data_IF_006770563836
#
_entry.id   IF_006770563836
#
_cell.length_a   1.000
_cell.length_b   1.000
_cell.length_c   1.000
_cell.angle_alpha   90.00
_cell.angle_beta   90.00
_cell.angle_gamma   90.00
#
_symmetry.space_group_name_H-M   'P 1'
#
loop_
_entity.id
_entity.type
_entity.pdbx_description
1 polymer ?
#
# COMPACT_ATOMS: atom_id res chain seq x y z
N UNK A 1 -7.61 -19.39 4.78
CA UNK A 1 -6.06 -19.72 4.60
C UNK A 1 -5.05 -18.91 4.38
N UNK A 2 -4.21 -19.16 5.61
CA UNK A 2 -3.13 -18.01 5.20
C UNK A 2 -2.82 -17.54 4.28
N UNK A 3 -2.25 -16.74 2.91
CA UNK A 3 -1.09 -16.76 2.22
C UNK A 3 0.68 -16.67 2.91
N UNK A 4 1.06 -16.73 2.39
CA UNK A 4 2.78 -16.50 2.80
C UNK A 4 2.62 -15.00 1.96
N UNK A 5 3.74 -14.45 3.07
CA UNK A 5 3.88 -13.53 3.01
C UNK A 5 5.63 -13.13 2.49
N UNK A 6 5.73 -12.45 1.56
CA UNK A 6 6.88 -12.85 0.84
C UNK A 6 7.03 -11.52 -0.09
N UNK A 7 7.36 -10.33 0.23
CA UNK A 7 7.89 -9.61 -0.37
C UNK A 7 9.06 -9.32 -1.84
N UNK A 8 10.14 -10.55 -1.41
CA UNK A 8 10.66 -10.81 -2.46
C UNK A 8 10.12 -11.77 -3.53
N UNK A 9 9.20 -12.10 -3.39
CA UNK A 9 9.05 -13.18 -4.24
C UNK A 9 9.55 -13.00 -5.67
N UNK A 10 9.24 -14.23 -6.64
CA UNK A 10 9.92 -13.92 -8.11
C UNK A 10 8.45 -13.28 -8.67
N UNK A 11 8.82 -12.88 -9.83
CA UNK A 11 7.37 -12.05 -10.82
C UNK A 11 7.51 -12.90 -12.20
N UNK A 12 6.18 -13.26 -12.86
CA UNK A 12 6.12 -14.14 -14.20
C UNK A 12 5.92 -12.29 -14.68
N UNK A 13 6.69 -12.36 -15.91
CA UNK A 13 6.96 -11.62 -16.94
C UNK A 13 6.29 -12.43 -18.10
N UNK A 14 5.80 -11.75 -19.29
CA UNK A 14 5.05 -11.95 -20.48
C UNK A 14 5.55 -10.69 -21.20
N UNK A 15 5.60 -11.02 -22.40
CA UNK A 15 6.20 -10.37 -23.73
C UNK A 15 5.06 -10.31 -24.50
N UNK A 16 4.19 -8.96 -24.75
CA UNK A 16 3.70 -8.90 -25.76
C UNK A 16 4.01 -9.11 -27.12
N UNK A 17 5.16 -8.80 -27.56
CA UNK A 17 5.62 -8.83 -28.74
C UNK A 17 5.93 -10.00 -29.48
N UNK A 18 6.92 -11.70 -28.28
CA UNK A 18 7.03 -12.61 -29.43
C UNK A 18 6.16 -13.64 -28.12
N UNK A 19 5.46 -13.30 -27.16
CA UNK A 19 4.75 -14.36 -26.71
C UNK A 19 5.94 -14.82 -25.20
N UNK A 20 7.14 -14.52 -24.81
CA UNK A 20 7.88 -15.25 -24.34
C UNK A 20 7.73 -14.84 -22.86
N UNK A 21 7.54 -16.01 -22.07
CA UNK A 21 7.36 -15.69 -20.70
C UNK A 21 8.56 -16.31 -20.02
N UNK A 22 8.75 -15.60 -18.58
CA UNK A 22 10.07 -15.83 -17.73
C UNK A 22 10.01 -15.09 -16.84
N UNK A 23 10.85 -15.68 -15.58
CA UNK A 23 10.50 -15.24 -13.83
C UNK A 23 11.28 -14.12 -13.68
N UNK A 24 11.30 -13.13 -12.79
CA UNK A 24 12.28 -12.31 -12.56
C UNK A 24 12.05 -11.61 -11.11
N UNK A 25 13.34 -10.50 -10.75
CA UNK A 25 13.07 -10.21 -9.48
C UNK A 25 12.64 -8.58 -9.53
N UNK A 26 12.22 -7.86 -8.64
CA UNK A 26 11.65 -6.18 -8.39
C UNK A 26 12.76 -5.58 -8.79
N UNK A 27 14.51 -5.92 -8.77
CA UNK A 27 15.36 -5.00 -9.08
C UNK A 27 15.37 -5.26 -10.85
N UNK A 28 15.05 -6.17 -11.37
CA UNK A 28 14.56 -6.50 -12.82
C UNK A 28 13.49 -5.97 -13.36
N UNK A 29 12.82 -5.56 -13.00
CA UNK A 29 11.77 -5.33 -13.38
C UNK A 29 11.47 -3.16 -13.19
N UNK A 30 12.33 -2.81 -11.86
CA UNK A 30 12.69 -1.72 -11.70
C UNK A 30 13.93 -1.25 -12.54
N UNK A 31 14.90 -1.74 -13.65
CA UNK A 31 15.80 -1.45 -14.36
C UNK A 31 15.14 -1.61 -15.63
N UNK A 32 14.34 -2.74 -15.80
CA UNK A 32 13.05 -2.51 -17.11
C UNK A 32 12.28 -1.09 -17.46
N UNK A 33 11.93 -0.61 -15.95
CA UNK A 33 11.17 0.54 -16.67
C UNK A 33 11.82 1.91 -16.62
N UNK A 34 13.29 1.29 -16.39
CA UNK A 34 14.30 2.36 -16.90
C UNK A 34 14.76 2.23 -18.55
N UNK A 35 14.16 1.31 -19.10
CA UNK A 35 14.55 0.62 -20.28
C UNK A 35 16.09 0.34 -20.32
N UNK A 36 16.54 -0.12 -18.85
CA UNK A 36 17.85 -0.44 -19.24
C UNK A 36 17.56 -2.17 -19.58
N UNK A 37 16.75 -2.99 -19.43
CA UNK A 37 16.38 -4.41 -19.53
C UNK A 37 15.24 -4.29 -20.71
N UNK A 38 15.29 -5.97 -21.39
CA UNK A 38 14.33 -6.09 -22.40
C UNK A 38 14.11 -7.59 -22.30
N UNK A 39 12.74 -7.43 -22.83
CA UNK A 39 12.50 -9.26 -23.51
C UNK A 39 13.94 -9.94 -23.87
N UNK A 40 14.53 -11.12 -23.09
CA UNK A 40 15.05 -11.79 -23.03
C UNK A 40 14.97 -12.52 -24.99
N UNK A 41 13.89 -12.56 -24.99
CA UNK A 41 13.54 -13.38 -26.54
C UNK A 41 13.55 -12.13 -27.57
N UNK A 42 13.00 -11.24 -27.22
CA UNK A 42 12.90 -10.18 -28.80
C UNK A 42 13.49 -8.46 -28.57
N UNK A 43 14.36 -8.30 -27.30
CA UNK A 43 15.19 -7.91 -26.85
C UNK A 43 13.97 -5.95 -26.94
N UNK A 44 12.52 -6.36 -26.75
CA UNK A 44 11.80 -5.11 -26.47
C UNK A 44 11.99 -4.77 -24.89
N UNK A 45 11.86 -3.16 -24.96
CA UNK A 45 11.92 -2.76 -23.13
C UNK A 45 10.58 -1.93 -22.88
N UNK A 46 10.34 -1.50 -21.49
CA UNK A 46 9.11 -0.43 -21.58
C UNK A 46 8.78 0.29 -22.14
N UNK A 47 9.42 0.78 -23.40
CA UNK A 47 8.92 1.22 -24.04
C UNK A 47 7.96 1.21 -25.39
N UNK A 48 8.36 -0.21 -25.83
CA UNK A 48 7.18 -0.82 -26.57
C UNK A 48 6.25 -0.27 -26.33
N UNK A 49 5.17 -0.52 -27.02
CA UNK A 49 3.55 -0.89 -27.15
C UNK A 49 3.00 -2.06 -26.41
N UNK A 50 3.58 -2.98 -27.20
CA UNK A 50 3.89 -4.88 -26.86
C UNK A 50 4.73 -5.00 -26.00
N UNK A 51 5.50 -3.91 -25.43
CA UNK A 51 6.34 -4.10 -24.18
C UNK A 51 6.33 -5.73 -23.17
N UNK A 52 7.28 -6.23 -22.79
CA UNK A 52 6.76 -7.24 -21.54
C UNK A 52 6.22 -6.67 -19.88
N UNK A 53 5.30 -7.00 -19.64
CA UNK A 53 4.15 -6.85 -18.90
C UNK A 53 4.48 -8.06 -17.40
N UNK A 54 4.13 -7.44 -16.26
CA UNK A 54 4.18 -8.18 -15.47
C UNK A 54 2.77 -9.29 -15.82
N UNK A 55 2.85 -10.53 -15.26
CA UNK A 55 1.72 -11.65 -15.39
C UNK A 55 1.37 -12.13 -13.73
N UNK A 56 0.07 -12.83 -14.09
CA UNK A 56 0.04 -13.52 -13.00
C UNK A 56 0.36 -14.79 -13.28
N UNK A 57 1.23 -15.02 -11.53
CA UNK A 57 1.52 -16.39 -11.44
C UNK A 57 0.85 -17.72 -11.66
N UNK A 58 1.18 -18.62 -12.48
CA UNK A 58 0.41 -19.58 -12.94
C UNK A 58 -0.64 -20.67 -11.81
N UNK A 59 0.32 -20.64 -10.27
CA UNK A 59 0.37 -21.61 -9.58
C UNK A 59 -0.78 -20.50 -8.31
N UNK A 60 -0.95 -19.28 -8.50
CA UNK A 60 -1.75 -18.16 -7.76
C UNK A 60 -3.08 -19.15 -6.64
N UNK A 61 -3.48 -19.41 -5.74
CA UNK A 61 -4.38 -20.02 -5.24
C UNK A 61 -5.53 -18.82 -5.64
N UNK A 62 -5.37 -17.91 -5.87
CA UNK A 62 -6.72 -16.96 -6.16
C UNK A 62 -7.08 -17.14 -7.48
N UNK A 63 -6.45 -18.03 -8.46
CA UNK A 63 -7.21 -18.51 -9.65
C UNK A 63 -8.29 -19.23 -9.75
N UNK A 64 -7.98 -19.83 -8.64
CA UNK A 64 -9.10 -21.43 -8.12
C UNK A 64 -10.61 -20.42 -7.22
N UNK A 65 -11.59 -20.18 -8.25
CA UNK A 65 -12.77 -19.86 -8.09
C UNK A 65 -13.30 -19.88 -6.27
N UNK A 66 -13.26 -21.28 -6.31
CA UNK A 66 -13.81 -21.58 -4.63
C UNK A 66 -12.60 -21.67 -3.71
N UNK A 67 -11.67 -21.17 -3.87
CA UNK A 67 -10.10 -20.77 -3.05
C UNK A 67 -10.51 -19.63 -2.53
N UNK A 68 -11.18 -18.62 -3.44
CA UNK A 68 -11.25 -16.95 -3.24
C UNK A 68 -11.78 -16.80 -1.57
N UNK A 69 -12.78 -17.10 -1.55
CA UNK A 69 -13.61 -17.26 -0.29
C UNK A 69 -13.11 -17.52 1.01
N UNK A 70 -11.95 -18.61 0.60
CA UNK A 70 -11.44 -19.45 1.71
C UNK A 70 -10.27 -18.46 2.14
N UNK A 71 -9.45 -17.73 0.74
CA UNK A 71 -8.10 -16.80 1.24
C UNK A 71 -8.68 -15.74 2.45
N UNK A 72 -7.63 -15.21 2.97
CA UNK A 72 -7.76 -14.17 3.72
C UNK A 72 -6.76 -13.17 2.51
N UNK A 73 -7.31 -12.21 2.86
CA UNK A 73 -7.13 -10.74 2.05
C UNK A 73 -6.85 -9.32 3.58
N UNK A 74 -6.31 -8.31 2.66
CA UNK A 74 -6.08 -7.76 3.16
C UNK A 74 -6.18 -6.46 3.02
N UNK A 75 -6.50 -5.19 3.65
CA UNK A 75 -6.67 -3.81 3.45
C UNK A 75 -5.82 -2.91 4.70
N UNK A 76 -5.65 -1.59 4.12
CA UNK A 76 -5.02 -0.50 4.46
C UNK A 76 -6.06 0.86 4.64
N UNK A 77 -6.29 1.33 5.96
CA UNK A 77 -7.55 2.31 5.88
C UNK A 77 -6.93 2.97 7.08
N UNK A 78 -7.23 4.62 6.44
CA UNK A 78 -7.22 5.74 7.84
C UNK A 78 -8.27 5.40 8.57
N UNK A 79 -9.45 4.78 8.11
CA UNK A 79 -10.85 4.79 9.32
C UNK A 79 -10.64 3.63 10.09
N UNK A 80 -10.85 3.53 11.22
CA UNK A 80 -10.81 2.72 12.52
C UNK A 80 -11.95 1.77 12.25
N UNK A 81 -13.06 1.80 10.99
CA UNK A 81 -14.34 1.32 11.77
C UNK A 81 -14.49 0.58 10.07
N UNK A 82 -13.20 0.48 9.52
CA UNK A 82 -13.51 -0.09 7.52
C UNK A 82 -13.77 -1.70 7.51
N UNK A 83 -14.67 -1.87 7.34
CA UNK A 83 -15.81 -1.36 6.16
C UNK A 83 -16.72 -0.62 6.78
N UNK A 84 -17.22 1.01 7.36
CA UNK A 84 -18.37 1.27 7.49
C UNK A 84 -19.10 0.65 7.20
N UNK A 85 -20.36 0.05 8.60
CA UNK A 85 -21.55 -0.74 8.11
C UNK A 85 -22.43 0.67 6.98
N UNK A 86 -22.66 1.59 7.94
CA UNK A 86 -23.72 2.66 7.71
C UNK A 86 -22.80 4.08 6.93
N UNK A 87 -21.79 3.49 6.21
CA UNK A 87 -21.07 4.37 5.02
C UNK A 87 -21.61 5.86 4.63
N UNK A 88 -21.85 6.92 5.38
CA UNK A 88 -22.03 8.41 4.71
C UNK A 88 -21.25 9.01 4.85
N UNK A 89 -20.89 8.94 2.93
CA UNK A 89 -20.00 10.08 2.89
C UNK A 89 -19.88 11.46 3.11
N UNK A 90 -21.34 11.78 3.32
CA UNK A 90 -21.48 13.61 3.25
C UNK A 90 -21.25 13.80 5.15
N UNK A 91 -21.24 12.24 5.69
CA UNK A 91 -21.65 12.78 7.60
C UNK A 91 -20.73 14.09 7.95
N UNK A 92 -19.42 13.95 6.92
CA UNK A 92 -18.25 14.81 7.74
C UNK A 92 -18.19 16.35 6.64
N UNK A 93 -18.83 16.56 5.54
CA UNK A 93 -18.58 17.56 4.89
C UNK A 93 -19.43 18.91 5.43
N UNK A 94 -18.92 19.93 5.97
CA UNK A 94 -18.75 21.51 6.49
C UNK A 94 -20.11 21.51 5.41
N UNK A 95 -20.88 22.64 6.25
CA UNK A 95 -21.98 23.51 5.19
C UNK A 95 -21.91 24.26 3.91
N UNK A 96 -20.52 24.90 4.16
CA UNK A 96 -19.37 25.78 2.93
C UNK A 96 -18.98 24.52 1.73
N UNK A 97 -18.72 23.58 2.30
CA UNK A 97 -18.06 22.42 1.18
C UNK A 97 -19.68 21.79 0.84
N UNK A 98 -20.72 21.54 1.31
CA UNK A 98 -21.88 21.23 0.89
C UNK A 98 -22.05 22.40 -0.63
N UNK A 99 -22.16 23.62 -0.13
CA UNK A 99 -22.71 24.48 -1.09
C UNK A 99 -21.01 24.57 -2.19
N UNK A 100 -20.42 24.91 -2.08
CA UNK A 100 -19.28 24.39 -3.29
C UNK A 100 -19.75 23.46 -4.13
N UNK A 101 -20.29 22.26 -3.51
CA UNK A 101 -20.20 20.80 -3.86
C UNK A 101 -21.65 21.25 -5.15
N UNK A 102 -22.15 22.36 -5.04
CA UNK A 102 -23.58 22.69 -5.54
C UNK A 102 -24.85 22.56 -4.88
N UNK A 103 -24.92 22.11 -3.40
CA UNK A 103 -25.63 22.32 -2.32
C UNK A 103 -26.15 20.70 -2.10
N UNK A 104 -27.32 20.48 -1.08
CA UNK A 104 -27.56 19.09 -0.84
C UNK A 104 -27.78 18.03 -1.74
N UNK A 105 -28.59 18.33 -2.86
CA UNK A 105 -28.78 17.98 -4.17
C UNK A 105 -27.44 17.17 -5.12
N UNK A 106 -26.87 18.06 -4.85
CA UNK A 106 -25.37 17.57 -5.58
C UNK A 106 -24.40 16.76 -4.86
N UNK A 107 -24.04 16.83 -3.11
CA UNK A 107 -23.96 16.39 -2.24
C UNK A 107 -24.69 14.87 -2.14
N UNK A 108 -25.58 14.44 -2.26
CA UNK A 108 -26.65 13.50 -2.48
C UNK A 108 -26.03 12.14 -3.53
N UNK A 109 -26.06 13.01 -4.72
CA UNK A 109 -25.70 12.56 -6.32
C UNK A 109 -23.98 11.85 -5.92
N UNK A 110 -23.13 12.38 -5.39
CA UNK A 110 -21.91 12.71 -4.94
C UNK A 110 -21.59 11.30 -3.97
N UNK A 111 -22.43 11.58 -3.03
CA UNK A 111 -22.28 10.41 -1.47
C UNK A 111 -23.23 8.93 -2.24
N UNK A 112 -23.94 9.26 -3.28
CA UNK A 112 -24.45 7.91 -4.19
C UNK A 112 -23.49 7.31 -4.91
N UNK A 113 -22.49 7.88 -5.29
CA UNK A 113 -21.22 7.79 -6.45
C UNK A 113 -19.84 6.96 -5.05
N UNK A 114 -20.03 7.31 -3.84
CA UNK A 114 -19.22 7.52 -3.29
C UNK A 114 -19.37 5.59 -2.46
N UNK A 115 -20.81 5.49 -2.14
CA UNK A 115 -21.29 4.23 -1.96
C UNK A 115 -21.38 3.52 -3.20
N UNK A 116 -21.41 3.42 -4.51
CA UNK A 116 -21.21 2.69 -5.36
C UNK A 116 -19.76 2.21 -5.92
N UNK A 117 -19.03 2.94 -4.97
CA UNK A 117 -17.27 2.25 -5.85
C UNK A 117 -17.21 1.05 -5.07
N UNK A 118 -16.36 0.08 -5.50
CA UNK A 118 -16.10 -1.14 -5.09
C UNK A 118 -14.93 -0.80 -3.73
N UNK A 119 -14.92 -1.73 -2.95
CA UNK A 119 -13.75 -1.87 -2.00
C UNK A 119 -12.57 -2.45 -2.86
N UNK A 120 -11.52 -2.42 -1.88
CA UNK A 120 -10.42 -2.78 -2.72
C UNK A 120 -9.33 -3.63 -1.70
N UNK A 121 -9.31 -5.25 -1.47
CA UNK A 121 -8.48 -6.06 -0.55
C UNK A 121 -7.55 -6.96 -1.72
N UNK A 122 -6.43 -6.57 -1.10
CA UNK A 122 -5.23 -7.47 -2.00
C UNK A 122 -4.69 -8.34 -1.11
N UNK A 123 -3.44 -8.82 -1.32
CA UNK A 123 -2.11 -9.61 -0.56
C UNK A 123 -1.53 -8.43 1.00
N UNK A 124 -1.08 -9.02 2.22
CA UNK A 124 -0.78 -8.17 2.98
C UNK A 124 0.54 -7.35 2.31
N UNK A 125 1.28 -7.74 1.28
CA UNK A 125 2.23 -7.12 0.81
C UNK A 125 1.73 -5.81 0.04
N UNK A 126 0.55 -6.05 -1.03
CA UNK A 126 -0.36 -5.12 -1.96
C UNK A 126 -0.84 -3.62 -0.59
N UNK A 127 -1.49 -4.44 -0.03
CA UNK A 127 -2.03 -3.46 1.39
C UNK A 127 -1.02 -2.90 1.88
N UNK A 128 -0.02 -3.36 2.36
CA UNK A 128 1.10 -2.24 3.60
C UNK A 128 2.07 -1.52 2.30
N UNK A 129 2.00 -2.34 0.60
CA UNK A 129 2.54 -1.09 -0.17
C UNK A 129 1.51 0.13 -0.62
N UNK A 130 0.20 -0.36 -0.41
CA UNK A 130 -1.00 0.95 -0.45
C UNK A 130 -0.81 1.81 0.10
N UNK A 131 -0.46 1.40 1.83
CA UNK A 131 -0.77 2.40 2.61
C UNK A 131 1.27 3.43 2.71
N UNK A 132 1.86 2.82 2.16
CA UNK A 132 3.27 3.69 1.97
C UNK A 132 2.75 4.61 0.88
N UNK A 133 2.44 3.84 0.05
CA UNK A 133 2.44 4.87 -1.19
C UNK A 133 0.77 5.92 -0.99
N UNK A 134 -0.18 5.67 -0.37
CA UNK A 134 -0.94 6.88 0.95
C UNK A 134 -0.15 7.83 1.21
N UNK A 135 0.89 7.14 2.10
CA UNK A 135 1.92 8.51 3.05
C UNK A 135 2.56 9.49 2.15
N UNK A 136 3.30 8.88 1.01
CA UNK A 136 4.01 9.38 -0.30
C UNK A 136 3.20 10.31 -0.83
N UNK A 137 1.80 9.84 -1.77
CA UNK A 137 1.27 10.79 -2.69
C UNK A 137 0.57 11.16 -2.57
N UNK A 138 -0.53 10.93 -1.37
CA UNK A 138 -2.01 10.98 -0.66
C UNK A 138 -2.01 12.25 0.14
N UNK A 139 -1.05 12.59 1.02
CA UNK A 139 -1.07 13.67 1.94
C UNK A 139 -2.14 13.37 2.99
N UNK A 140 -1.92 11.86 3.54
CA UNK A 140 -2.17 10.43 4.97
C UNK A 140 -1.07 10.95 5.51
N UNK A 141 -0.11 11.79 5.55
CA UNK A 141 1.06 11.93 6.24
C UNK A 141 0.96 12.37 7.81
N UNK A 142 1.08 11.63 8.46
CA UNK A 142 0.58 11.58 10.17
C UNK A 142 -0.37 11.05 10.38
N UNK A 143 -1.68 10.54 9.61
CA UNK A 143 -2.66 9.87 9.75
C UNK A 143 -2.10 8.90 10.44
N UNK A 144 -3.28 8.12 11.62
CA UNK A 144 -3.17 6.79 11.92
C UNK A 144 -3.62 5.69 10.72
N UNK A 145 -3.18 4.80 10.67
CA UNK A 145 -3.43 3.76 9.30
C UNK A 145 -3.89 2.86 10.58
N UNK A 146 -4.73 1.49 10.08
CA UNK A 146 -5.28 0.34 10.43
C UNK A 146 -4.99 -0.63 9.24
N UNK A 147 -4.19 -1.99 10.05
CA UNK A 147 -4.56 -3.02 8.45
C UNK A 147 -5.43 -3.94 9.06
N UNK A 148 -6.10 -4.04 8.00
CA UNK A 148 -6.89 -4.95 8.28
C UNK A 148 -7.11 -6.62 7.31
N UNK A 149 -7.33 -7.15 8.47
CA UNK A 149 -7.24 -8.56 7.93
C UNK A 149 -8.83 -9.18 7.50
N UNK A 150 -8.97 -9.06 6.30
CA UNK A 150 -10.44 -9.69 5.56
C UNK A 150 -10.70 -10.75 5.16
N UNK A 151 -12.09 -11.44 6.09
CA UNK A 151 -12.41 -12.74 5.41
C UNK A 151 -13.84 -12.19 4.53
N UNK A 152 -13.99 -13.31 3.58
CA UNK A 152 -15.39 -13.04 2.55
C UNK A 152 -16.49 -13.96 3.22
N UNK A 153 -17.67 -13.43 2.70
CA UNK A 153 -18.72 -14.79 2.79
C UNK A 153 -18.19 -16.01 2.28
N UNK A 154 -18.92 -17.33 2.65
CA UNK A 154 -17.84 -18.83 1.99
C UNK A 154 -19.46 -18.29 0.53
N UNK A 155 -20.04 -18.24 0.24
CA UNK A 155 -21.16 -18.01 -0.59
C UNK A 155 -20.73 -17.19 -1.88
N UNK A 156 -19.81 -15.91 -2.01
CA UNK A 156 -19.68 -15.12 -2.80
C UNK A 156 -19.66 -15.67 -4.20
N UNK A 157 -19.95 -15.01 -5.13
CA UNK A 157 -19.68 -15.44 -6.50
C UNK A 157 -18.45 -14.43 -6.87
N UNK A 158 -17.88 -14.95 -7.61
CA UNK A 158 -16.77 -14.63 -8.51
C UNK A 158 -16.77 -14.62 -9.94
N UNK A 159 -16.44 -13.40 -10.03
CA UNK A 159 -16.41 -13.13 -11.98
C UNK A 159 -15.53 -14.53 -12.52
N UNK A 160 -15.85 -14.78 -13.42
CA UNK A 160 -15.02 -15.88 -14.47
C UNK A 160 -13.77 -15.24 -14.95
N UNK A 161 -12.63 -15.48 -14.77
CA UNK A 161 -11.27 -14.93 -15.24
C UNK A 161 -10.85 -13.40 -14.02
N UNK A 162 -9.80 -13.10 -14.51
CA UNK A 162 -9.37 -11.62 -13.65
C UNK A 162 -9.46 -10.83 -14.88
N UNK A 163 -9.49 -9.66 -14.57
CA UNK A 163 -9.22 -8.43 -15.21
C UNK A 163 -7.73 -7.92 -15.04
N UNK A 164 -7.22 -7.41 -15.95
CA UNK A 164 -6.25 -6.42 -16.14
C UNK A 164 -6.62 -5.06 -15.28
N UNK A 165 -5.86 -4.63 -14.79
CA UNK A 165 -5.80 -3.73 -13.81
C UNK A 165 -6.67 -2.23 -14.38
N UNK A 166 -7.85 -2.28 -14.34
CA UNK A 166 -8.64 -0.80 -14.62
C UNK A 166 -7.95 0.19 -14.57
N UNK A 167 -7.21 0.58 -15.64
CA UNK A 167 -5.91 2.04 -15.68
C UNK A 167 -6.60 3.20 -14.65
N UNK A 168 -8.06 3.16 -14.09
CA UNK A 168 -8.38 4.65 -13.17
C UNK A 168 -8.19 4.62 -12.14
N UNK A 169 -6.96 3.91 -11.63
CA UNK A 169 -6.36 3.59 -10.17
C UNK A 169 -6.38 4.48 -9.11
N UNK A 170 -7.00 5.54 -9.09
CA UNK A 170 -7.43 6.29 -7.74
C UNK A 170 -9.18 5.89 -7.06
N UNK A 171 -8.95 4.62 -6.83
CA UNK A 171 -9.77 4.01 -5.68
C UNK A 171 -11.39 4.13 -6.54
N UNK A 172 -11.69 4.75 -7.31
CA UNK A 172 -12.93 5.25 -7.63
C UNK A 172 -13.77 4.53 -9.28
N UNK A 173 -13.05 3.28 -8.87
CA UNK A 173 -13.96 2.33 -9.64
C UNK A 173 -15.41 1.61 -9.08
N UNK A 174 -16.36 2.13 -10.20
CA UNK A 174 -17.72 1.55 -9.96
C UNK A 174 -18.24 0.01 -9.77
N UNK A 175 -18.41 -0.11 -8.97
CA UNK A 175 -18.79 -1.71 -8.35
C UNK A 175 -19.89 -2.42 -9.42
N UNK A 176 -20.61 -1.87 -10.20
CA UNK A 176 -21.24 -2.61 -11.00
C UNK A 176 -20.88 -3.22 -12.37
N UNK A 177 -19.59 -1.81 -12.33
CA UNK A 177 -18.31 -2.66 -13.59
C UNK A 177 -17.71 -3.34 -14.15
N UNK A 178 -17.29 -3.72 -12.64
CA UNK A 178 -16.19 -4.93 -12.11
C UNK A 178 -17.52 -5.77 -11.84
N UNK A 179 -17.95 -5.70 -10.94
CA UNK A 179 -19.25 -6.71 -10.12
C UNK A 179 -20.71 -6.64 -10.95
N UNK A 180 -20.73 -6.95 -12.27
CA UNK A 180 -22.24 -7.17 -12.52
C UNK A 180 -23.34 -7.85 -11.37
N UNK A 181 -24.38 -7.86 -11.83
CA UNK A 181 -25.98 -8.33 -11.52
C UNK A 181 -25.30 -9.90 -11.39
N UNK A 182 -25.49 -10.48 -9.79
CA UNK A 182 -24.90 -11.56 -9.84
C UNK A 182 -23.57 -11.90 -9.20
N UNK A 183 -23.04 -11.12 -9.49
CA UNK A 183 -21.58 -11.14 -9.23
C UNK A 183 -21.28 -10.44 -8.11
N UNK A 184 -20.24 -10.94 -6.93
CA UNK A 184 -19.85 -10.33 -5.41
C UNK A 184 -18.70 -9.67 -5.84
N UNK A 185 -17.52 -10.14 -6.26
CA UNK A 185 -16.16 -10.29 -6.38
C UNK A 185 -15.79 -10.13 -8.13
N UNK A 186 -14.86 -9.59 -7.75
CA UNK A 186 -14.38 -9.60 -9.44
C UNK A 186 -12.18 -9.98 -9.33
N UNK A 187 -12.00 -10.53 -9.56
CA UNK A 187 -10.22 -10.48 -9.49
C UNK A 187 -9.42 -9.55 -10.49
N UNK A 188 -8.65 -8.58 -10.12
CA UNK A 188 -7.51 -7.91 -10.79
C UNK A 188 -6.67 -8.63 -11.21
N UNK A 189 -5.31 -8.28 -11.70
CA UNK A 189 -3.84 -8.69 -11.69
C UNK A 189 -3.54 -7.15 -11.26
N UNK A 190 -2.84 -6.95 -10.37
CA UNK A 190 -2.18 -5.65 -9.66
C UNK A 190 -1.14 -5.26 -10.28
N UNK A 191 -1.08 -4.28 -10.64
CA UNK A 191 0.74 -3.99 -11.35
C UNK A 191 0.99 -2.62 -10.09
N UNK A 192 0.75 -2.23 -9.23
CA UNK A 192 0.68 -0.94 -8.86
C UNK A 192 1.56 -1.18 -7.09
N UNK A 193 0.74 -1.95 -6.60
CA UNK A 193 1.51 -2.30 -5.29
C UNK A 193 1.97 -3.55 -5.22
N UNK A 194 1.11 -4.53 -5.52
CA UNK A 194 2.18 -5.57 -5.80
C UNK A 194 2.04 -6.59 -6.93
N UNK A 195 3.04 -5.76 -7.86
CA UNK A 195 2.75 -6.37 -9.43
C UNK A 195 2.81 -7.35 -9.44
N UNK A 196 1.92 -8.50 -10.30
CA UNK A 196 1.98 -9.91 -10.46
C UNK A 196 0.78 -10.52 -9.52
N UNK A 197 0.42 -9.86 -8.64
CA UNK A 197 -0.35 -10.63 -7.36
C UNK A 197 -1.67 -10.32 -7.76
N UNK A 198 -3.14 -11.67 -7.75
CA UNK A 198 -4.20 -10.86 -7.95
C UNK A 198 -4.87 -10.38 -6.08
N UNK A 199 -5.88 -9.30 -6.84
CA UNK A 199 -6.33 -8.64 -5.86
C UNK A 199 -7.93 -8.38 -6.43
N UNK A 200 -9.18 -8.16 -5.22
CA UNK A 200 -10.37 -8.02 -5.58
C UNK A 200 -10.38 -6.84 -4.97
N UNK A 201 -11.70 -6.05 -6.20
CA UNK A 201 -12.75 -5.81 -6.22
C UNK A 201 -13.90 -6.18 -5.75
N UNK A 202 -15.11 -5.59 -4.44
CA UNK A 202 -15.91 -6.10 -4.32
C UNK A 202 -16.85 -5.50 -3.20
N UNK A 203 -18.03 -5.37 -3.47
CA UNK A 203 -18.98 -4.50 -2.52
C UNK A 203 -19.01 -4.94 -0.88
N UNK A 204 -19.13 -4.38 0.14
CA UNK A 204 -19.47 -4.16 1.24
C UNK A 204 -20.01 -5.89 2.29
N UNK A 205 -21.24 -5.97 1.14
CA UNK A 205 -21.70 -6.87 1.40
C UNK A 205 -21.09 -8.58 1.17
N UNK A 206 -20.21 -8.16 0.27
CA UNK A 206 -19.11 -9.73 0.23
C UNK A 206 -18.16 -9.96 1.27
N UNK A 207 -17.74 -8.87 2.26
CA UNK A 207 -17.60 -9.42 3.63
C UNK A 207 -17.55 -9.64 4.59
N UNK A 208 -17.46 -10.65 5.53
CA UNK A 208 -18.33 -11.41 6.46
C UNK A 208 -17.41 -10.77 7.84
N UNK A 209 -16.10 -10.50 7.46
CA UNK A 209 -15.72 -10.33 8.64
C UNK A 209 -14.42 -9.55 8.64
N UNK A 210 -14.12 -8.51 9.95
CA UNK A 210 -12.67 -8.37 9.65
C UNK A 210 -12.09 -8.43 11.24
N UNK A 211 -10.57 -8.33 11.28
CA UNK A 211 -9.38 -8.19 12.37
C UNK A 211 -8.84 -6.68 12.27
N UNK A 212 -8.67 -6.27 13.11
CA UNK A 212 -7.41 -4.91 12.69
C UNK A 212 -6.41 -4.55 13.30
N UNK A 213 -5.48 -4.35 13.55
CA UNK A 213 -4.30 -3.53 14.35
C UNK A 213 -4.42 -2.29 13.91
N UNK A 214 -3.62 -1.33 15.10
CA UNK A 214 -3.28 0.01 14.55
C UNK A 214 -1.24 -0.01 13.76
N UNK A 215 -1.17 0.62 12.90
CA UNK A 215 0.39 0.11 12.39
C UNK A 215 0.32 1.61 12.68
N UNK A 216 1.86 2.16 12.97
CA UNK A 216 2.98 0.87 13.68
C UNK A 216 2.10 0.05 14.60
N UNK A 217 2.96 -1.17 14.69
CA UNK A 217 2.14 -1.79 15.65
C UNK A 217 3.25 -1.75 16.43
N UNK A 218 3.00 -1.39 17.93
CA UNK A 218 3.55 -0.79 19.08
C UNK A 218 4.63 -1.68 19.91
N UNK A 219 4.67 -3.21 19.02
CA UNK A 219 5.77 -3.98 19.55
C UNK A 219 6.64 -4.15 18.92
N UNK A 220 7.91 -3.44 18.55
CA UNK A 220 8.86 -4.08 17.91
C UNK A 220 10.08 -4.10 19.18
N UNK A 221 10.53 -4.68 19.47
CA UNK A 221 11.73 -4.64 20.52
C UNK A 221 13.13 -5.36 19.41
N UNK A 222 13.55 -4.01 18.62
CA UNK A 222 15.11 -4.01 18.04
C UNK A 222 15.56 -3.28 19.22
N UNK A 223 15.62 -3.91 20.54
CA UNK A 223 16.49 -2.36 21.29
C UNK A 223 17.72 -2.23 20.80
N UNK A 224 18.36 -2.97 20.26
CA UNK A 224 19.82 -2.06 19.21
C UNK A 224 19.67 -1.01 18.89
N UNK A 225 19.01 -1.26 17.92
CA UNK A 225 18.76 -0.03 16.62
C UNK A 225 18.14 1.05 17.23
N UNK A 226 17.26 0.81 18.23
CA UNK A 226 16.13 2.47 18.46
C UNK A 226 16.85 2.50 19.87
N UNK A 227 17.59 1.99 20.84
CA UNK A 227 18.73 2.90 21.41
C UNK A 227 20.01 3.95 20.67
N UNK A 228 20.48 3.35 20.18
CA UNK A 228 21.68 3.65 19.13
C UNK A 228 21.33 4.82 18.14
N UNK A 229 19.67 4.78 17.77
CA UNK A 229 18.83 6.20 16.60
C UNK A 229 18.80 6.98 17.81
N UNK A 230 17.94 6.96 18.71
CA UNK A 230 17.79 7.46 19.92
C UNK A 230 18.81 8.60 20.51
N UNK A 231 20.35 7.61 20.64
CA UNK A 231 21.32 8.30 21.29
C UNK A 231 21.83 9.50 20.35
N UNK A 232 21.97 9.13 18.78
CA UNK A 232 22.70 9.58 17.74
C UNK A 232 21.97 11.02 18.03
N UNK A 233 20.56 10.78 17.48
CA UNK A 233 19.45 11.96 17.31
C UNK A 233 19.52 12.89 18.34
N UNK A 234 19.54 12.50 19.63
CA UNK A 234 19.48 13.86 21.29
C UNK A 234 21.08 14.15 21.15
N UNK A 235 21.90 13.82 20.23
CA UNK A 235 23.10 13.81 20.56
C UNK A 235 23.61 15.17 19.00
N UNK A 236 22.93 14.58 18.11
CA UNK A 236 22.91 15.71 16.94
C UNK A 236 22.47 17.36 17.01
N UNK A 237 22.57 18.35 16.97
CA UNK A 237 22.68 19.64 16.46
C UNK A 237 20.89 19.68 15.91
N UNK A 238 20.34 20.61 16.15
CA UNK A 238 19.13 20.95 15.69
C UNK A 238 19.40 22.17 14.27
N UNK A 239 19.97 23.09 14.70
CA UNK A 239 20.67 24.09 13.74
C UNK A 239 22.14 23.87 12.96
N UNK A 240 21.36 24.13 11.76
CA UNK A 240 22.47 24.06 10.65
C UNK A 240 23.51 25.10 10.95
N UNK A 241 24.83 25.21 11.23
CA UNK A 241 25.71 26.17 11.39
C UNK A 241 25.57 27.52 10.09
N UNK A 242 25.79 28.74 10.73
CA UNK A 242 25.43 30.01 9.80
C UNK A 242 26.30 29.98 8.23
N UNK A 243 25.47 30.40 7.39
CA UNK A 243 26.29 30.06 6.03
C UNK A 243 27.46 31.15 6.00
N UNK A 244 28.44 30.33 5.64
CA UNK A 244 29.81 30.90 5.21
C UNK A 244 29.36 31.89 3.87
N UNK A 245 28.66 32.89 3.75
CA UNK A 245 28.65 33.15 2.30
C UNK A 245 27.38 33.83 2.11
N UNK A 246 27.13 34.66 0.60
CA UNK A 246 26.23 35.35 0.14
C UNK A 246 25.68 34.64 -0.15
N UNK A 247 24.20 34.36 -0.31
CA UNK A 247 23.47 33.60 -1.10
C UNK A 247 22.91 33.81 -2.24
N UNK A 248 22.27 32.41 -3.13
CA UNK A 248 21.67 32.30 -4.40
C UNK A 248 19.94 32.40 -3.59
N UNK A 249 19.17 33.09 -3.99
CA UNK A 249 17.94 32.80 -4.01
C UNK A 249 16.68 31.91 -4.27
N UNK A 250 16.35 31.42 -3.19
CA UNK A 250 15.76 30.03 -3.53
C UNK A 250 15.70 29.35 -2.15
N UNK A 251 14.30 29.66 -1.63
CA UNK A 251 14.58 29.15 -0.34
C UNK A 251 13.89 27.47 -0.28
N UNK A 252 14.56 26.46 -0.55
CA UNK A 252 14.99 25.44 0.20
C UNK A 252 15.41 25.37 1.49
N UNK A 253 15.23 25.22 2.71
CA UNK A 253 15.55 24.96 3.86
C UNK A 253 16.26 23.93 4.12
N UNK A 254 17.50 24.36 3.77
CA UNK A 254 19.21 23.24 4.06
C UNK A 254 18.26 22.45 4.86
N UNK A 255 18.69 20.72 4.66
CA UNK A 255 18.11 20.25 5.55
C UNK A 255 19.13 20.17 7.17
N UNK A 256 18.77 20.06 8.37
CA UNK A 256 19.20 20.69 9.45
C UNK A 256 20.39 18.94 9.68
N UNK A 257 21.21 19.40 10.69
CA UNK A 257 22.12 18.23 10.50
C UNK A 257 21.24 16.57 11.36
N UNK A 258 19.96 17.16 12.08
CA UNK A 258 19.76 16.02 12.81
C UNK A 258 18.89 15.61 11.89
N UNK A 259 18.37 15.94 10.63
CA UNK A 259 17.83 15.57 9.76
C UNK A 259 18.17 14.82 8.69
N UNK A 260 19.34 14.99 8.66
CA UNK A 260 20.50 14.16 7.71
C UNK A 260 21.01 13.45 8.16
N UNK A 261 21.69 13.16 9.92
CA UNK A 261 21.26 11.92 10.70
C UNK A 261 20.74 11.05 10.48
N UNK A 262 19.37 11.25 11.31
CA UNK A 262 17.90 10.33 10.81
C UNK A 262 17.86 10.00 9.09
N UNK A 263 18.10 10.47 8.15
CA UNK A 263 18.55 9.95 7.06
C UNK A 263 19.75 8.89 6.73
N UNK A 264 20.95 8.92 7.19
CA UNK A 264 21.78 7.75 7.66
C UNK A 264 21.65 7.04 8.45
N UNK A 265 20.98 7.08 9.39
CA UNK A 265 20.42 5.93 10.13
C UNK A 265 19.46 4.37 10.28
N UNK A 266 18.44 5.67 8.76
CA UNK A 266 17.43 4.43 8.09
C UNK A 266 18.31 3.66 6.87
N UNK A 267 18.90 4.46 6.35
CA UNK A 267 19.28 3.58 4.86
C UNK A 267 20.15 2.33 4.86
N UNK A 268 20.82 2.12 6.45
CA UNK A 268 20.56 0.53 6.12
C UNK A 268 18.97 -0.59 6.28
N UNK A 269 17.64 0.12 6.78
CA UNK A 269 16.83 -0.43 6.46
C UNK A 269 16.02 -0.45 5.20
N UNK A 270 16.32 0.77 4.51
CA UNK A 270 15.80 1.22 3.05
C UNK A 270 16.15 0.08 2.36
N UNK A 271 17.71 -0.10 2.53
CA UNK A 271 18.63 -1.45 1.46
C UNK A 271 18.09 -2.64 1.94
N UNK A 272 17.33 -2.73 3.08
CA UNK A 272 16.34 -4.36 3.33
C UNK A 272 15.06 -4.27 2.71
N UNK A 273 14.74 -3.41 2.40
CA UNK A 273 13.62 -3.38 1.70
C UNK A 273 13.73 -3.98 0.00
N UNK A 274 12.61 -4.24 -0.40
CA UNK A 274 12.40 -4.52 -2.12
C UNK A 274 12.77 -3.13 -2.69
N UNK A 275 13.27 -2.92 -4.15
CA UNK A 275 13.38 -1.64 -4.42
C UNK A 275 11.98 -0.91 -4.83
N UNK A 276 10.74 -1.11 -5.29
CA UNK A 276 9.98 -0.41 -5.62
C UNK A 276 9.43 0.04 -3.99
N UNK A 277 9.36 -0.37 -3.17
CA UNK A 277 9.10 0.38 -1.44
C UNK A 277 9.63 1.16 -0.98
N UNK A 278 11.35 0.96 -1.43
CA UNK A 278 12.27 2.11 -0.76
C UNK A 278 12.10 3.88 -0.63
N UNK A 279 11.20 3.98 -1.49
CA UNK A 279 11.18 5.47 -1.97
C UNK A 279 10.03 5.99 -1.18
N UNK A 280 8.95 4.74 -0.91
CA UNK A 280 7.67 5.54 0.06
C UNK A 280 8.19 5.16 1.26
N UNK A 281 8.74 4.16 1.85
CA UNK A 281 9.01 3.88 3.23
C UNK A 281 10.01 5.13 3.72
N UNK A 282 11.31 5.18 3.02
CA UNK A 282 12.03 6.99 2.94
C UNK A 282 11.24 7.84 2.95
N UNK A 283 10.01 8.03 2.36
CA UNK A 283 8.99 9.52 2.62
C UNK A 283 8.14 9.13 4.34
N UNK A 284 7.79 7.91 4.79
CA UNK A 284 6.41 7.19 5.11
C UNK A 284 7.48 7.65 7.15
N UNK A 285 8.95 7.32 7.06
CA UNK A 285 9.97 7.35 7.85
C UNK A 285 10.26 8.41 8.17
N UNK A 286 10.25 9.89 7.42
CA UNK A 286 11.03 11.14 7.50
C UNK A 286 10.90 11.79 8.50
N UNK A 287 11.94 12.17 9.31
CA UNK A 287 12.54 12.98 10.04
C UNK A 287 12.08 14.53 10.28
N UNK A 288 10.88 15.04 11.38
CA UNK A 288 10.66 16.19 11.35
C UNK A 288 11.91 16.69 12.75
N UNK A 289 12.04 17.64 12.74
CA UNK A 289 12.84 18.48 13.92
C UNK A 289 12.12 18.45 14.96
N UNK A 290 10.59 18.79 14.89
CA UNK A 290 9.75 19.21 15.98
C UNK A 290 9.60 17.61 16.37
N UNK A 291 10.01 16.82 16.18
CA UNK A 291 9.58 15.15 16.43
C UNK A 291 10.28 14.70 17.26
N UNK A 292 9.79 14.37 18.63
CA UNK A 292 10.92 13.09 19.45
C UNK A 292 11.83 11.92 19.08
N UNK A 293 12.75 12.16 19.63
CA UNK A 293 13.59 10.89 18.64
C UNK A 293 13.17 9.17 18.97
N UNK A 294 12.59 9.31 20.28
CA UNK A 294 11.83 8.28 20.50
C UNK A 294 10.84 7.95 19.64
N UNK A 295 9.85 8.91 19.47
CA UNK A 295 8.57 8.44 19.12
C UNK A 295 8.89 8.03 17.64
N UNK A 296 10.21 8.78 16.56
CA UNK A 296 10.08 8.57 15.63
C UNK A 296 11.24 7.19 15.30
N UNK A 297 11.99 7.13 16.19
CA UNK A 297 12.67 5.66 16.26
C UNK A 297 11.68 4.31 16.43
N UNK A 298 10.69 4.72 17.27
CA UNK A 298 9.71 3.67 16.98
C UNK A 298 8.59 3.06 16.43
N UNK A 299 8.50 4.51 15.51
CA UNK A 299 7.67 4.68 14.17
C UNK A 299 8.01 3.96 13.23
N UNK A 300 9.83 3.94 13.26
CA UNK A 300 10.90 3.69 12.33
C UNK A 300 10.74 1.79 12.44
N UNK A 301 10.60 1.36 13.53
CA UNK A 301 11.10 0.24 13.98
C UNK A 301 9.69 -0.46 13.85
N UNK A 302 8.24 0.03 14.01
CA UNK A 302 7.19 -0.76 13.68
C UNK A 302 6.85 -0.54 12.25
N UNK A 303 7.21 0.11 11.37
CA UNK A 303 7.20 0.16 10.10
C UNK A 303 7.79 -0.30 9.38
N UNK A 304 9.16 -0.64 10.01
CA UNK A 304 9.91 -1.99 9.62
C UNK A 304 9.52 -3.65 10.07
N UNK A 305 9.18 -3.40 10.77
CA UNK A 305 7.87 -4.91 11.37
C UNK A 305 7.34 -5.23 10.55
N UNK A 306 6.61 -4.46 9.74
CA UNK A 306 5.59 -5.05 8.82
C UNK A 306 6.29 -5.90 7.99
N UNK A 307 7.82 -5.51 7.12
CA UNK A 307 7.95 -6.02 6.48
C UNK A 307 8.92 -7.60 6.98
N UNK A 308 9.77 -6.92 7.77
CA UNK A 308 10.83 -7.90 8.19
C UNK A 308 10.79 -9.23 8.84
N UNK A 309 9.03 -9.21 9.58
CA UNK A 309 8.58 -9.69 10.67
C UNK A 309 6.92 -9.82 11.24
N UNK A 310 6.66 -9.99 9.54
CA UNK A 310 5.18 -10.01 9.17
C UNK A 310 4.43 -11.29 10.10
N UNK A 311 5.19 -11.97 10.61
CA UNK A 311 4.65 -13.11 10.68
C UNK A 311 4.23 -12.52 12.76
N UNK A 312 4.88 -11.49 13.28
CA UNK A 312 4.80 -11.07 15.12
C UNK A 312 2.95 -9.84 14.11
N UNK A 313 3.53 -9.33 13.24
CA UNK A 313 2.18 -8.67 12.78
C UNK A 313 0.71 -9.23 12.80
N UNK A 314 0.70 -10.22 11.86
CA UNK A 314 -0.26 -11.63 12.21
C UNK A 314 -0.33 -12.34 13.47
N UNK A 315 0.61 -12.32 14.05
CA UNK A 315 0.15 -13.09 15.64
C UNK A 315 -0.78 -11.93 16.13
N UNK A 316 -0.52 -10.54 16.16
CA UNK A 316 -1.36 -9.47 16.73
C UNK A 316 -2.57 -9.43 16.19
N UNK A 317 -2.74 -9.68 14.66
CA UNK A 317 -3.85 -9.79 14.50
C UNK A 317 -4.82 -11.11 15.22
N UNK A 318 -4.16 -11.98 14.88
CA UNK A 318 -4.79 -13.58 15.74
C UNK A 318 -5.05 -13.00 17.20
N UNK A 319 -4.65 -12.47 17.80
CA UNK A 319 -5.47 -11.77 19.30
C UNK A 319 -6.65 -10.64 19.27
N UNK A 320 -6.80 -10.06 17.84
CA UNK A 320 -7.49 -8.97 17.62
C UNK A 320 -8.96 -9.84 17.52
N UNK A 321 -10.17 -8.75 18.23
CA UNK A 321 -11.58 -9.37 18.10
C UNK A 321 -11.93 -9.68 16.62
N UNK A 322 -12.31 -10.89 15.96
CA UNK A 322 -13.28 -10.62 14.61
C UNK A 322 -14.67 -9.89 14.99
N UNK A 323 -14.63 -8.91 14.21
CA UNK A 323 -15.48 -8.34 13.94
C UNK A 323 -16.80 -8.95 13.00
N UNK A 324 -17.85 -8.88 12.89
CA UNK A 324 -18.66 -8.66 11.20
C UNK A 324 -19.17 -7.85 11.00
N UNK A 325 -19.45 -7.82 10.04
CA UNK A 325 -20.09 -6.92 8.76
C UNK A 325 -21.63 -7.52 8.58
#
# INVERSE_FOLDING_TARGET
MERSVDFFRSRHMLCGQCGHRWVVDLDWIDRWKQALEGCPGCGVDCKGETAPRVTIDPDDSALVDEDVAQLVWYHTSTQPDWPTHDFDPAAELAEVTRLRMGGDEAVTRWGERQRAKALHVGTYEAAIHNMLRRIDDQADYGSQFYLYRVRLVPTVTVREGWLIDPNDFVGDVVLDEVCPLGIDVARYLNYHEDPGALSLALGRNAIASTQQIAIPPLSGDDFGWLATAIGELKTTPVASPPPTGSRPRGRHSAMSPRRQKAGELILPLIQRLPVNLQRQYQAAVAFDDNQEPEEWARHVVGLTGLFLAPELVLAELDRDTVRTI
#
